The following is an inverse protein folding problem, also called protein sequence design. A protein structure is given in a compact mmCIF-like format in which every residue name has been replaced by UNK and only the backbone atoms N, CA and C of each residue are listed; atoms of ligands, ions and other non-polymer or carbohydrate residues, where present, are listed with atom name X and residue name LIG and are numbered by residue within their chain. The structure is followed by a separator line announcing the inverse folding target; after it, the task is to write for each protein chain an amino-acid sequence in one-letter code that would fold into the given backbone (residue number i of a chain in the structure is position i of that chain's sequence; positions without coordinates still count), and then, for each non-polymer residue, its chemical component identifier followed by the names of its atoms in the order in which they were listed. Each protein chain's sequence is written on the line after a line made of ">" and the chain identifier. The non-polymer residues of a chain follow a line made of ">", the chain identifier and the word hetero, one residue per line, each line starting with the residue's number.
data_IF_821804645832
#
_entry.id   IF_821804645832
#
_cell.length_a   1.000
_cell.length_b   1.000
_cell.length_c   1.000
_cell.angle_alpha   90.00
_cell.angle_beta   90.00
_cell.angle_gamma   90.00
#
_symmetry.space_group_name_H-M   'P 1'
#
loop_
_entity.id
_entity.type
_entity.pdbx_description
1 polymer ?
#
# COMPACT_ATOMS: atom_id res chain seq x y z
N UNK A 1 -22.96 65.93 -10.42
CA UNK A 1 -24.08 66.31 -10.56
C UNK A 1 -24.57 65.79 -11.61
N UNK A 2 -25.98 64.79 -11.72
CA UNK A 2 -26.65 64.23 -12.48
C UNK A 2 -26.87 62.90 -12.99
N UNK A 3 -26.71 61.86 -11.82
CA UNK A 3 -28.70 61.16 -11.99
C UNK A 3 -28.66 60.28 -12.96
N UNK A 4 -28.84 59.53 -12.42
CA UNK A 4 -29.00 57.82 -13.26
C UNK A 4 -30.62 58.34 -13.92
N UNK A 5 -31.89 57.39 -14.83
CA UNK A 5 -32.40 56.08 -14.74
C UNK A 5 -32.09 54.60 -14.93
N UNK A 6 -32.16 53.73 -14.65
CA UNK A 6 -33.25 52.85 -13.78
C UNK A 6 -34.03 51.91 -15.43
N UNK A 7 -33.59 50.70 -15.46
CA UNK A 7 -34.56 50.11 -15.44
C UNK A 7 -34.14 48.57 -15.67
N UNK A 8 -34.95 47.06 -14.35
CA UNK A 8 -34.93 46.24 -14.63
C UNK A 8 -36.59 45.80 -14.86
N UNK A 9 -37.06 44.66 -14.23
CA UNK A 9 -36.59 43.07 -14.03
C UNK A 9 -37.63 42.04 -15.08
N UNK A 10 -37.00 40.77 -15.27
CA UNK A 10 -38.77 39.97 -16.01
C UNK A 10 -38.17 38.71 -14.50
N UNK A 11 -39.19 38.28 -13.98
CA UNK A 11 -39.33 36.85 -13.12
C UNK A 11 -40.11 35.87 -14.16
N UNK A 12 -39.65 34.63 -13.80
CA UNK A 12 -40.22 33.37 -13.87
C UNK A 12 -40.18 32.58 -12.78
N UNK A 13 -41.30 32.34 -12.51
CA UNK A 13 -41.29 31.08 -11.33
C UNK A 13 -41.56 29.81 -11.71
N UNK A 14 -40.59 28.41 -10.53
CA UNK A 14 -41.65 27.64 -10.46
C UNK A 14 -42.00 26.85 -10.52
N UNK A 15 -41.79 25.41 -10.38
CA UNK A 15 -43.20 24.44 -10.39
C UNK A 15 -42.52 23.04 -9.72
N UNK A 16 -42.60 22.99 -8.57
CA UNK A 16 -42.71 21.79 -7.60
C UNK A 16 -43.06 21.06 -8.06
N UNK A 17 -42.55 19.23 -8.07
CA UNK A 17 -43.42 18.15 -7.84
C UNK A 17 -42.63 17.40 -6.23
N UNK A 18 -43.26 17.27 -5.55
CA UNK A 18 -43.37 16.51 -4.57
C UNK A 18 -43.84 14.81 -5.07
N UNK A 19 -43.82 13.99 -4.92
CA UNK A 19 -44.13 12.57 -4.91
C UNK A 19 -43.68 11.57 -3.39
N UNK A 20 -44.23 12.58 -2.64
CA UNK A 20 -44.09 11.15 -1.41
C UNK A 20 -45.62 10.39 -1.20
N UNK A 21 -45.09 8.84 -1.46
CA UNK A 21 -46.32 7.87 -1.09
C UNK A 21 -45.39 6.97 -0.14
N UNK A 22 -45.82 7.20 1.18
CA UNK A 22 -45.37 6.12 2.04
C UNK A 22 -46.02 4.96 2.48
N UNK A 23 -45.57 4.34 3.29
CA UNK A 23 -46.16 2.86 4.14
C UNK A 23 -46.57 1.88 3.97
N UNK A 24 -45.00 0.69 4.36
CA UNK A 24 -45.78 -0.60 5.09
C UNK A 24 -46.47 -1.82 3.97
N UNK A 25 -45.80 -2.83 4.55
CA UNK A 25 -46.17 -3.91 5.58
C UNK A 25 -44.93 -5.08 5.18
N UNK A 26 -44.81 -5.72 6.34
CA UNK A 26 -44.62 -7.18 7.29
C UNK A 26 -43.95 -8.03 6.69
N UNK A 27 -42.82 -8.32 7.92
CA UNK A 27 -42.25 -9.24 7.94
C UNK A 27 -42.97 -10.93 8.07
N UNK A 28 -42.23 -11.67 7.58
CA UNK A 28 -42.95 -13.10 8.39
C UNK A 28 -41.95 -13.45 9.13
N UNK A 29 -42.67 -13.88 10.69
CA UNK A 29 -42.49 -14.53 11.62
C UNK A 29 -42.74 -16.07 11.22
N UNK A 30 -42.10 -16.83 11.51
CA UNK A 30 -42.21 -18.53 11.30
C UNK A 30 -41.68 -18.69 13.07
N UNK A 31 -42.36 -19.17 13.56
CA UNK A 31 -41.65 -20.05 14.61
C UNK A 31 -43.33 -20.98 14.58
N UNK A 32 -42.52 -22.79 14.59
CA UNK A 32 -44.01 -23.45 14.74
C UNK A 32 -43.23 -24.58 15.30
N UNK A 33 -43.68 -25.37 16.18
CA UNK A 33 -42.99 -26.45 17.37
C UNK A 33 -43.30 -28.38 16.75
N UNK A 34 -42.60 -28.64 17.07
CA UNK A 34 -43.06 -29.98 16.91
C UNK A 34 -41.68 -31.04 17.94
N UNK A 35 -42.51 -31.81 18.82
CA UNK A 35 -41.67 -32.22 20.06
C UNK A 35 -41.19 -33.90 19.58
N UNK A 36 -40.49 -34.26 19.78
CA UNK A 36 -39.36 -35.57 20.06
C UNK A 36 -40.48 -36.95 19.98
N UNK A 37 -40.19 -38.38 20.48
CA UNK A 37 -39.46 -39.37 20.84
C UNK A 37 -38.41 -39.85 21.08
N UNK A 38 -37.57 -39.89 21.82
CA UNK A 38 -37.37 -40.70 23.38
C UNK A 38 -37.00 -42.27 22.15
N UNK A 39 -36.81 -43.19 22.29
CA UNK A 39 -35.34 -43.51 23.50
C UNK A 39 -34.26 -44.65 22.66
N UNK A 40 -33.19 -44.72 23.11
CA UNK A 40 -32.31 -46.04 23.05
C UNK A 40 -31.19 -45.59 23.80
N UNK A 41 -31.25 -45.42 25.32
CA UNK A 41 -30.39 -45.72 26.24
C UNK A 41 -29.65 -46.99 26.53
N UNK A 42 -28.27 -46.83 26.00
CA UNK A 42 -28.15 -47.78 26.28
C UNK A 42 -26.87 -47.57 27.40
N UNK A 43 -26.98 -47.49 28.44
CA UNK A 43 -25.61 -46.85 29.97
C UNK A 43 -24.81 -47.90 29.99
N UNK A 44 -23.23 -47.91 29.52
CA UNK A 44 -22.15 -48.51 30.47
C UNK A 44 -21.67 -47.40 30.67
N UNK A 45 -21.57 -46.98 32.22
CA UNK A 45 -20.97 -46.16 33.07
C UNK A 45 -19.19 -46.77 32.85
N UNK A 46 -18.07 -46.17 32.77
CA UNK A 46 -16.80 -45.96 32.70
C UNK A 46 -15.89 -45.01 32.86
N UNK A 47 -16.02 -44.26 33.95
CA UNK A 47 -15.06 -43.07 34.16
C UNK A 47 -13.94 -42.91 33.54
N UNK A 48 -13.27 -41.71 32.99
CA UNK A 48 -12.14 -40.85 33.29
C UNK A 48 -12.64 -39.61 32.35
N UNK A 49 -12.52 -38.83 32.83
CA UNK A 49 -12.08 -37.08 32.60
C UNK A 49 -11.51 -37.54 31.30
N UNK A 50 -11.56 -37.53 30.05
CA UNK A 50 -10.30 -37.19 29.31
C UNK A 50 -10.05 -36.05 29.23
N UNK A 51 -8.93 -36.10 30.33
CA UNK A 51 -7.59 -34.81 30.34
C UNK A 51 -7.63 -34.90 28.99
N UNK A 52 -8.27 -34.05 27.59
CA UNK A 52 -7.62 -33.95 26.74
C UNK A 52 -5.75 -33.49 27.35
N UNK A 53 -4.84 -34.14 26.73
CA UNK A 53 -3.93 -34.00 27.15
C UNK A 53 -3.45 -32.23 26.79
N UNK A 54 -3.01 -31.61 27.32
CA UNK A 54 -2.55 -30.74 27.32
C UNK A 54 -1.79 -30.46 26.08
N UNK A 55 -2.58 -30.33 25.04
CA UNK A 55 -1.68 -30.28 23.40
C UNK A 55 -0.99 -29.13 24.07
N UNK A 56 0.65 -28.78 23.99
CA UNK A 56 1.24 -27.72 24.16
C UNK A 56 0.88 -26.28 23.15
N UNK A 57 0.99 -25.40 23.33
CA UNK A 57 0.28 -24.27 22.80
C UNK A 57 0.78 -24.69 21.50
N UNK A 58 -0.11 -25.08 20.38
CA UNK A 58 -0.36 -25.25 18.81
C UNK A 58 -0.85 -24.01 18.36
N UNK A 59 -0.36 -23.33 17.56
CA UNK A 59 -0.67 -22.65 16.68
C UNK A 59 -1.77 -22.65 15.47
N UNK A 60 -2.95 -24.07 16.01
CA UNK A 60 -4.01 -24.09 14.99
C UNK A 60 -4.74 -25.31 15.95
N UNK A 61 -4.75 -24.68 17.43
CA UNK A 61 -5.76 -25.41 18.08
C UNK A 61 -7.23 -24.36 17.96
N UNK A 62 -7.27 -23.50 17.44
CA UNK A 62 -8.09 -22.48 17.54
C UNK A 62 -8.44 -21.81 18.90
N UNK A 63 -7.31 -21.87 19.79
CA UNK A 63 -7.45 -21.17 21.16
C UNK A 63 -6.46 -20.19 21.05
N UNK A 64 -6.61 -18.98 21.97
CA UNK A 64 -5.31 -18.25 21.61
C UNK A 64 -4.21 -18.64 23.07
N UNK A 65 -3.67 -19.47 22.90
CA UNK A 65 -2.76 -19.75 24.62
C UNK A 65 -1.40 -19.67 23.90
N UNK A 66 -0.45 -19.99 25.31
CA UNK A 66 0.57 -19.94 25.43
C UNK A 66 1.32 -19.20 25.13
N UNK A 67 2.35 -18.65 23.99
CA UNK A 67 3.04 -17.19 23.41
C UNK A 67 1.94 -16.46 22.54
N UNK A 68 1.06 -16.64 22.23
CA UNK A 68 0.16 -15.93 20.98
C UNK A 68 -0.29 -14.94 21.44
N UNK A 69 -0.14 -13.96 20.28
CA UNK A 69 -0.99 -12.83 20.45
C UNK A 69 -2.34 -12.63 19.83
N UNK A 70 -2.80 -13.60 19.12
CA UNK A 70 -3.85 -13.75 18.92
C UNK A 70 -4.48 -15.25 18.49
N UNK A 71 -5.72 -15.70 18.22
CA UNK A 71 -5.85 -16.90 18.08
C UNK A 71 -4.76 -17.68 16.93
N UNK A 72 -4.28 -18.86 17.36
CA UNK A 72 -3.08 -19.31 16.62
C UNK A 72 -2.20 -18.62 15.86
N UNK A 73 -2.18 -17.18 16.44
CA UNK A 73 -0.82 -16.62 15.52
C UNK A 73 -0.28 -15.54 16.61
N UNK A 74 1.27 -14.99 16.13
CA UNK A 74 1.72 -14.14 16.75
C UNK A 74 2.61 -14.98 17.97
N UNK A 75 3.51 -13.70 18.22
CA UNK A 75 4.61 -14.14 19.54
C UNK A 75 5.81 -15.20 18.12
N UNK A 76 6.63 -15.84 19.35
CA UNK A 76 7.77 -16.46 18.84
C UNK A 76 7.71 -17.61 18.38
N UNK A 77 6.97 -18.24 18.59
CA UNK A 77 6.78 -19.54 17.97
C UNK A 77 5.89 -20.03 17.04
N UNK A 78 4.92 -19.22 17.01
CA UNK A 78 3.52 -19.28 15.75
C UNK A 78 3.68 -18.77 14.36
N UNK A 79 3.21 -19.13 13.50
CA UNK A 79 2.91 -18.28 11.91
C UNK A 79 2.54 -16.42 12.22
N UNK A 80 3.05 -15.75 11.73
CA UNK A 80 2.62 -14.42 11.72
C UNK A 80 1.12 -14.30 11.40
N UNK A 81 0.68 -13.33 12.40
CA UNK A 81 -1.10 -12.93 11.95
C UNK A 81 -1.16 -12.40 10.91
N UNK A 82 -2.74 -12.71 10.44
CA UNK A 82 -2.93 -11.65 9.14
C UNK A 82 -3.47 -10.17 9.69
N UNK A 83 -3.34 -9.20 8.78
CA UNK A 83 -4.55 -8.11 8.58
C UNK A 83 -5.81 -7.76 9.73
N UNK A 84 -5.65 -6.92 10.85
CA UNK A 84 -6.70 -7.39 11.36
C UNK A 84 -6.48 -7.57 13.10
N UNK A 85 -5.99 -8.67 13.01
CA UNK A 85 -5.40 -9.49 14.20
C UNK A 85 -4.82 -8.99 15.21
N UNK A 86 -4.83 -9.26 16.12
CA UNK A 86 -4.02 -8.77 17.55
C UNK A 86 -2.77 -8.69 17.40
N UNK A 87 -1.67 -7.97 18.00
CA UNK A 87 -0.13 -7.74 17.51
C UNK A 87 0.42 -6.77 18.72
N UNK A 88 1.70 -7.48 19.06
CA UNK A 88 1.95 -6.51 19.94
C UNK A 88 3.55 -5.42 19.35
N UNK A 89 4.10 -6.09 18.24
CA UNK A 89 5.21 -5.63 17.78
C UNK A 89 4.70 -5.93 15.93
N UNK A 90 5.11 -5.29 15.25
CA UNK A 90 5.52 -5.54 13.53
C UNK A 90 6.05 -6.92 13.49
N UNK A 91 6.54 -7.77 14.20
CA UNK A 91 6.96 -9.14 14.06
C UNK A 91 6.03 -10.33 14.11
N UNK A 92 4.74 -9.70 14.88
CA UNK A 92 3.70 -10.32 14.92
C UNK A 92 2.30 -10.48 13.74
N UNK A 93 2.91 -9.32 12.58
CA UNK A 93 2.50 -9.52 11.60
C UNK A 93 2.64 -10.24 10.28
N UNK A 94 2.47 -10.54 9.64
CA UNK A 94 2.62 -11.24 8.11
C UNK A 94 2.86 -9.86 7.38
N UNK A 95 2.64 -8.69 7.33
CA UNK A 95 2.47 -7.44 6.84
C UNK A 95 3.83 -6.99 7.75
N UNK A 96 4.56 -7.48 8.72
CA UNK A 96 5.30 -6.28 9.12
C UNK A 96 4.85 -5.34 10.31
N UNK A 97 3.99 -5.20 10.62
CA UNK A 97 3.51 -3.79 10.68
C UNK A 97 2.35 -3.95 11.88
N UNK A 98 2.61 -3.15 12.43
CA UNK A 98 1.29 -3.48 14.08
C UNK A 98 0.84 -1.99 14.34
N UNK A 99 0.11 -1.82 14.01
CA UNK A 99 -0.42 -0.48 14.66
C UNK A 99 -1.94 -0.32 15.60
N UNK A 100 -2.22 0.41 16.10
CA UNK A 100 -3.29 0.27 17.55
C UNK A 100 -3.39 -1.25 17.82
N UNK A 101 -2.52 -2.01 18.17
CA UNK A 101 -2.64 -3.12 18.82
C UNK A 101 -3.36 -4.29 17.59
N UNK A 102 -3.35 -3.86 16.01
CA UNK A 102 -3.53 -5.00 15.06
C UNK A 102 -2.84 -4.81 14.07
N UNK A 103 -2.67 -6.21 13.12
CA UNK A 103 -2.22 -6.01 12.08
C UNK A 103 -2.50 -5.20 11.35
N UNK A 104 -1.81 -4.66 10.21
CA UNK A 104 -2.41 -3.56 9.37
C UNK A 104 -1.05 -3.64 7.86
N UNK A 105 -1.27 -3.81 6.57
CA UNK A 105 -0.43 -2.54 5.24
C UNK A 105 -0.86 -1.64 4.73
N UNK A 106 -1.39 -1.27 5.84
CA UNK A 106 -2.18 0.46 5.14
C UNK A 106 -0.70 1.78 4.87
N UNK A 107 0.33 1.24 5.63
CA UNK A 107 1.39 2.25 5.55
C UNK A 107 2.24 2.29 3.60
N UNK A 108 1.73 0.99 3.37
CA UNK A 108 2.63 0.62 2.09
C UNK A 108 4.03 0.30 1.89
N UNK A 109 4.66 1.23 2.77
CA UNK A 109 6.50 0.82 2.71
C UNK A 109 6.44 -0.10 3.75
N UNK A 110 7.37 -0.66 3.47
CA UNK A 110 8.02 -2.09 4.62
C UNK A 110 8.08 -2.01 5.69
N UNK A 111 8.98 -0.84 6.20
CA UNK A 111 9.45 -0.54 6.98
C UNK A 111 8.45 0.55 7.91
N UNK A 112 7.06 0.48 7.22
CA UNK A 112 6.30 1.25 7.57
C UNK A 112 6.18 2.77 8.14
N UNK A 113 6.63 3.32 7.09
CA UNK A 113 6.87 4.84 7.52
C UNK A 113 6.84 5.36 5.78
N UNK A 114 6.03 6.51 5.67
CA UNK A 114 5.70 7.23 4.73
C UNK A 114 6.11 7.99 4.26
N UNK A 115 7.28 8.72 3.40
CA UNK A 115 8.41 9.57 3.50
C UNK A 115 7.63 10.68 2.41
N UNK A 116 6.81 9.76 1.25
CA UNK A 116 5.68 10.49 0.84
C UNK A 116 4.39 10.00 0.30
N UNK A 117 3.41 11.38 -0.09
CA UNK A 117 2.07 10.63 0.45
C UNK A 117 1.85 10.19 1.50
N UNK A 118 2.26 10.92 2.57
CA UNK A 118 1.87 10.93 3.89
C UNK A 118 0.64 10.59 4.67
N UNK A 119 -0.15 11.32 4.05
CA UNK A 119 -1.68 11.56 4.87
C UNK A 119 -2.33 10.01 3.88
N UNK A 120 -1.90 9.03 4.65
CA UNK A 120 -2.74 8.04 4.11
C UNK A 120 -4.50 7.93 3.97
N UNK A 121 -5.00 8.93 4.81
CA UNK A 121 -6.52 8.98 4.71
C UNK A 121 -6.85 9.85 3.26
N UNK A 122 -5.53 11.01 2.61
CA UNK A 122 -5.75 11.18 1.70
C UNK A 122 -5.75 10.10 0.47
N UNK A 123 -4.06 9.68 0.51
CA UNK A 123 -3.70 8.65 -0.25
C UNK A 123 -3.60 7.31 0.18
N UNK A 124 -4.63 6.53 0.19
CA UNK A 124 -4.52 5.42 0.89
C UNK A 124 -3.64 4.22 -0.16
N UNK A 125 -4.19 4.49 -1.44
CA UNK A 125 -3.40 3.61 -1.79
C UNK A 125 -1.94 4.08 -2.96
N UNK A 126 -1.70 5.02 -2.19
CA UNK A 126 -0.18 4.94 -3.06
C UNK A 126 0.28 5.79 -1.67
N UNK A 127 1.83 5.25 -1.64
CA UNK A 127 2.92 5.96 -0.40
C UNK A 127 4.48 6.08 -1.65
N UNK A 128 4.94 6.97 -0.77
CA UNK A 128 6.61 7.01 -1.78
C UNK A 128 7.36 6.45 0.08
N UNK A 129 8.12 4.94 -0.84
CA UNK A 129 8.67 4.57 0.43
C UNK A 129 10.54 4.36 0.04
N UNK A 130 10.79 5.53 0.97
CA UNK A 130 12.32 5.63 0.54
C UNK A 130 13.44 4.41 0.92
N UNK A 131 14.65 4.32 0.47
CA UNK A 131 15.19 3.13 0.52
C UNK A 131 16.14 2.84 -0.17
N UNK A 132 16.97 2.23 -0.05
CA UNK A 132 18.18 1.38 -0.93
C UNK A 132 18.16 -0.02 -1.21
N UNK A 133 18.38 -0.48 -2.53
CA UNK A 133 18.48 -2.22 -3.51
C UNK A 133 19.74 -2.25 -3.61
N UNK A 134 20.00 -3.61 -3.93
CA UNK A 134 21.32 -3.58 -4.43
C UNK A 134 20.99 -5.19 -5.64
N UNK A 135 19.93 -5.73 -5.46
CA UNK A 135 19.52 -6.78 -6.90
C UNK A 135 18.61 -5.50 -7.59
N UNK A 136 19.45 -5.87 -8.78
CA UNK A 136 19.23 -4.37 -10.12
C UNK A 136 18.10 -4.50 -10.55
N UNK A 137 17.23 -3.57 -10.53
CA UNK A 137 16.49 -3.22 -11.96
C UNK A 137 14.92 -2.58 -11.11
N UNK A 138 13.90 -1.87 -11.53
CA UNK A 138 12.74 -1.72 -11.10
C UNK A 138 11.62 -2.74 -11.53
N UNK A 139 12.09 -3.41 -12.64
CA UNK A 139 11.33 -4.58 -13.12
C UNK A 139 11.17 -5.53 -12.10
N UNK A 140 11.81 -5.84 -10.91
CA UNK A 140 11.84 -6.93 -10.03
C UNK A 140 10.62 -7.01 -8.87
N UNK A 141 9.81 -7.64 -9.51
CA UNK A 141 8.79 -8.14 -8.24
C UNK A 141 8.05 -8.63 -7.19
N UNK A 142 9.52 -9.94 -7.22
CA UNK A 142 10.05 -10.68 -6.04
C UNK A 142 10.93 -9.94 -4.91
N UNK A 143 10.61 -9.89 -3.61
CA UNK A 143 11.14 -9.22 -2.47
C UNK A 143 12.54 -10.03 -2.68
N UNK A 144 13.58 -9.87 -2.29
CA UNK A 144 14.68 -10.55 -2.45
C UNK A 144 14.70 -10.63 -0.88
N UNK A 145 15.16 -9.84 0.19
CA UNK A 145 15.22 -10.07 1.41
C UNK A 145 14.15 -9.77 2.60
N UNK A 146 12.93 -10.78 1.83
CA UNK A 146 12.22 -10.81 3.05
C UNK A 146 11.31 -9.51 3.34
N UNK A 147 11.21 -8.49 2.23
CA UNK A 147 11.04 -6.95 3.24
C UNK A 147 11.37 -6.23 3.89
N UNK A 148 12.84 -6.55 4.11
CA UNK A 148 13.90 -5.85 4.82
C UNK A 148 14.34 -4.66 4.96
N UNK A 149 13.88 -3.99 3.37
CA UNK A 149 13.94 -2.81 3.24
C UNK A 149 13.53 -1.72 3.22
N UNK A 150 13.94 -0.21 3.34
CA UNK A 150 13.11 0.68 3.81
C UNK A 150 14.10 1.69 4.47
N UNK A 151 14.28 2.60 4.62
CA UNK A 151 15.28 3.62 5.47
C UNK A 151 15.06 3.86 6.90
N UNK A 152 14.03 3.39 7.25
CA UNK A 152 13.80 3.44 8.50
C UNK A 152 13.77 2.06 9.23
N UNK A 153 13.74 1.32 8.46
CA UNK A 153 13.73 -0.32 8.78
C UNK A 153 15.04 -1.11 9.23
N UNK A 154 15.08 -2.66 9.35
CA UNK A 154 16.42 -3.12 9.73
C UNK A 154 17.40 -3.37 8.44
N UNK A 155 17.30 -3.17 6.96
CA UNK A 155 18.32 -3.16 6.36
C UNK A 155 18.21 -1.44 5.36
N UNK A 156 18.56 -0.97 5.98
CA UNK A 156 18.36 0.50 5.73
C UNK A 156 19.85 0.38 4.13
N UNK A 157 20.89 0.01 3.95
CA UNK A 157 21.35 -0.57 2.96
C UNK A 157 20.88 -1.32 1.99
N UNK A 158 19.58 -1.60 2.12
CA UNK A 158 19.59 -2.66 1.10
C UNK A 158 19.95 -3.80 0.68
N UNK A 159 21.33 -3.98 0.98
CA UNK A 159 22.12 -5.25 0.34
C UNK A 159 20.92 -6.56 0.14
N UNK A 160 21.13 -6.76 -0.38
CA UNK A 160 20.40 -8.22 -1.13
C UNK A 160 18.74 -7.80 -1.16
N UNK A 161 18.77 -6.97 -1.49
CA UNK A 161 17.09 -6.69 -1.19
C UNK A 161 17.00 -6.07 -2.86
N UNK A 162 15.27 -6.19 -3.98
CA UNK A 162 15.18 -5.55 -4.52
C UNK A 162 14.37 -4.77 -4.63
N UNK A 163 13.91 -4.10 -5.59
CA UNK A 163 12.93 -3.07 -4.92
C UNK A 163 11.53 -3.22 -4.73
N UNK A 164 11.34 -4.38 -4.59
CA UNK A 164 9.74 -5.03 -4.17
C UNK A 164 9.95 -4.93 -3.03
N UNK A 165 11.25 -5.25 -1.92
CA UNK A 165 11.12 -5.00 -0.68
C UNK A 165 11.31 -3.71 0.16
N UNK A 166 11.03 -2.33 -0.94
CA UNK A 166 10.17 -1.39 -0.44
C UNK A 166 9.55 -1.51 0.06
N UNK A 167 8.53 -1.82 -0.84
CA UNK A 167 7.04 -2.51 -0.34
C UNK A 167 6.13 -3.45 0.28
N UNK A 168 5.39 -3.06 1.01
CA UNK A 168 4.36 -3.44 1.96
C UNK A 168 3.25 -5.08 1.36
N UNK A 169 3.41 -6.30 2.44
CA UNK A 169 2.47 -6.89 1.54
C UNK A 169 1.19 -6.78 0.76
N UNK A 170 0.78 -6.89 0.12
CA UNK A 170 -0.15 -6.44 -0.91
C UNK A 170 -0.28 -4.69 -1.12
N UNK A 171 1.35 -4.91 -1.83
CA UNK A 171 1.87 -3.34 -2.38
C UNK A 171 3.01 -3.81 -3.53
N UNK A 172 2.95 -3.07 -4.34
CA UNK A 172 4.17 -3.17 -5.33
C UNK A 172 4.63 -1.71 -5.75
N UNK A 173 5.59 -1.95 -6.36
CA UNK A 173 6.30 -0.48 -7.04
C UNK A 173 5.08 -0.27 -8.32
N UNK A 174 4.72 1.42 -8.17
CA UNK A 174 3.89 1.54 -9.08
C UNK A 174 4.53 1.32 -10.60
N UNK A 175 3.55 0.64 -11.47
CA UNK A 175 3.74 0.74 -12.52
C UNK A 175 3.16 1.14 -13.79
N UNK A 176 2.59 2.68 -14.08
CA UNK A 176 2.61 3.09 -15.04
C UNK A 176 1.68 4.42 -14.54
N UNK A 177 2.45 5.71 -15.29
CA UNK A 177 1.59 6.95 -14.98
C UNK A 177 0.10 7.23 -14.60
N UNK A 178 -0.47 6.29 -15.26
CA UNK A 178 -2.32 6.12 -15.32
C UNK A 178 -2.65 5.66 -13.64
N UNK A 179 -2.02 4.08 -13.15
CA UNK A 179 -1.85 4.06 -12.33
C UNK A 179 -1.39 5.07 -10.71
N UNK A 180 -0.15 6.18 -10.82
CA UNK A 180 -0.39 7.21 -10.20
C UNK A 180 -1.60 7.99 -9.85
N UNK A 181 -2.11 8.71 -11.26
CA UNK A 181 -3.18 9.42 -11.38
C UNK A 181 -4.75 8.83 -10.57
N UNK A 182 -4.35 7.81 -11.14
CA UNK A 182 -5.80 6.88 -10.16
C UNK A 182 -5.65 6.68 -9.21
N UNK A 183 -4.74 6.32 -7.97
CA UNK A 183 -4.22 6.46 -6.75
C UNK A 183 -3.93 7.83 -5.80
N UNK A 184 -4.10 8.76 -6.53
CA UNK A 184 -4.07 10.01 -6.35
C UNK A 184 -4.91 10.88 -6.22
N UNK A 185 -6.05 10.28 -6.38
CA UNK A 185 -7.70 11.10 -6.87
C UNK A 185 -7.20 11.91 -8.35
N UNK A 186 -5.49 12.09 -9.39
CA UNK A 186 -6.13 12.88 -10.27
C UNK A 186 -4.63 13.44 -10.14
N UNK A 187 -4.35 13.77 -9.01
CA UNK A 187 -3.23 15.24 -8.33
C UNK A 187 -2.16 14.59 -8.74
N UNK A 188 -1.99 13.45 -9.06
CA UNK A 188 -0.31 13.15 -9.52
C UNK A 188 0.69 13.35 -8.29
N UNK A 189 1.89 13.74 -8.56
CA UNK A 189 2.67 14.22 -7.46
C UNK A 189 2.18 15.41 -6.64
N UNK A 190 1.43 16.31 -7.29
CA UNK A 190 0.80 17.35 -6.10
C UNK A 190 0.50 16.93 -4.92
N UNK A 191 0.82 17.67 -3.31
CA UNK A 191 0.36 17.45 -2.53
C UNK A 191 0.79 15.81 -2.00
N UNK A 192 1.82 15.21 -2.73
CA UNK A 192 2.78 14.49 -1.92
C UNK A 192 3.42 14.21 -0.78
N UNK A 193 4.23 15.61 -0.57
CA UNK A 193 4.62 15.84 0.62
C UNK A 193 6.05 15.63 0.61
N UNK A 194 6.47 15.24 -0.74
CA UNK A 194 7.77 15.01 -1.20
C UNK A 194 8.86 16.45 -1.51
N UNK A 195 8.34 17.50 -1.81
CA UNK A 195 8.84 18.73 -1.70
C UNK A 195 9.95 19.17 -0.94
N UNK A 196 11.21 19.55 -1.18
CA UNK A 196 12.14 20.01 -0.16
C UNK A 196 12.97 18.73 0.88
N UNK A 197 12.80 17.36 0.19
CA UNK A 197 13.19 16.29 0.74
C UNK A 197 14.80 16.18 0.25
N UNK A 198 14.87 16.55 -1.51
CA UNK A 198 16.33 16.43 -2.05
C UNK A 198 16.19 14.71 -2.63
N UNK A 199 14.94 13.97 -2.86
CA UNK A 199 14.34 13.12 -3.38
C UNK A 199 13.64 12.95 -4.34
N UNK A 200 13.97 11.66 -5.15
CA UNK A 200 13.47 10.51 -6.48
C UNK A 200 12.33 10.20 -6.03
N UNK A 201 11.57 9.46 -6.74
CA UNK A 201 10.42 8.24 -6.32
C UNK A 201 10.08 7.72 -7.77
N UNK A 202 11.03 6.44 -7.88
CA UNK A 202 10.93 5.99 -9.19
C UNK A 202 9.64 5.05 -9.21
N UNK A 203 8.82 5.01 -10.39
CA UNK A 203 7.97 4.33 -10.99
C UNK A 203 8.43 3.27 -12.39
N UNK A 204 7.98 1.44 -12.27
CA UNK A 204 8.29 1.17 -13.20
C UNK A 204 8.02 1.54 -14.47
N UNK A 205 7.33 2.81 -15.06
CA UNK A 205 7.60 3.23 -16.38
C UNK A 205 8.62 3.83 -16.47
N UNK A 206 9.10 2.87 -17.84
CA UNK A 206 10.55 3.41 -18.26
C UNK A 206 10.28 4.50 -19.83
N UNK A 207 11.45 4.90 -20.24
CA UNK A 207 10.88 5.06 -21.72
C UNK A 207 12.22 4.61 -22.76
N UNK A 208 11.64 5.11 -24.10
CA UNK A 208 12.78 4.91 -25.22
C UNK A 208 13.89 6.03 -25.53
N UNK A 209 13.81 7.02 -24.64
CA UNK A 209 14.74 7.77 -24.45
C UNK A 209 14.15 9.01 -24.75
N UNK A 210 14.63 10.49 -24.61
CA UNK A 210 14.20 11.91 -24.90
C UNK A 210 13.15 12.66 -23.25
N UNK A 211 13.52 11.98 -22.37
CA UNK A 211 12.31 12.63 -21.27
C UNK A 211 10.99 11.84 -21.37
N UNK A 212 10.14 10.71 -22.82
CA UNK A 212 9.31 10.34 -23.00
C UNK A 212 8.77 9.54 -22.22
N UNK A 213 7.87 8.80 -21.58
CA UNK A 213 7.20 7.18 -20.66
C UNK A 213 6.96 6.84 -22.71
N UNK A 214 6.79 5.54 -21.90
CA UNK A 214 6.71 4.22 -23.28
C UNK A 214 7.38 3.34 -23.28
N UNK A 215 7.39 2.22 -23.95
CA UNK A 215 8.19 1.12 -24.35
C UNK A 215 9.58 1.33 -24.40
N UNK A 216 10.12 0.59 -23.79
CA UNK A 216 11.90 0.57 -23.96
C UNK A 216 11.96 0.68 -22.03
N UNK A 217 13.40 0.84 -21.87
CA UNK A 217 14.10 0.59 -20.59
C UNK A 217 14.99 1.39 -20.09
N UNK A 218 15.04 3.13 -21.08
CA UNK A 218 15.45 3.74 -21.08
C UNK A 218 14.96 5.08 -20.16
N UNK A 219 16.03 5.56 -19.08
CA UNK A 219 15.50 6.48 -18.19
C UNK A 219 14.71 6.60 -17.08
N UNK A 220 14.47 6.33 -15.87
CA UNK A 220 13.60 6.26 -14.89
C UNK A 220 13.03 7.14 -14.80
N UNK A 221 11.50 7.34 -14.19
CA UNK A 221 10.50 8.33 -13.89
C UNK A 221 9.71 8.21 -12.53
N UNK A 222 9.34 9.64 -12.33
CA UNK A 222 8.46 9.25 -10.98
C UNK A 222 8.52 10.64 -10.51
N UNK A 223 8.47 11.06 -9.19
CA UNK A 223 7.78 12.01 -8.61
C UNK A 223 9.18 13.09 -7.53
N UNK A 224 8.99 13.64 -7.46
CA UNK A 224 10.68 14.67 -6.38
C UNK A 224 10.68 15.72 -6.60
N UNK A 225 11.70 16.12 -5.82
CA UNK A 225 12.48 16.96 -5.81
C UNK A 225 13.77 17.17 -6.90
N UNK A 226 14.28 16.27 -7.10
CA UNK A 226 15.52 16.07 -8.02
C UNK A 226 15.37 15.00 -9.06
N UNK A 227 16.23 15.74 -10.31
CA UNK A 227 15.79 15.08 -11.59
C UNK A 227 15.24 16.02 -12.94
N UNK A 228 15.41 15.65 -13.81
CA UNK A 228 14.70 16.64 -14.81
C UNK A 228 13.11 16.79 -15.10
N UNK A 229 12.53 17.73 -15.59
CA UNK A 229 10.89 17.35 -15.70
C UNK A 229 10.96 16.54 -17.54
N UNK A 230 10.35 15.64 -17.15
CA UNK A 230 9.61 14.91 -18.72
C UNK A 230 8.77 15.59 -19.03
N UNK A 231 8.30 14.80 -20.23
CA UNK A 231 7.72 15.17 -21.36
C UNK A 231 6.54 14.90 -20.67
N UNK A 232 5.21 16.47 -20.49
CA UNK A 232 4.10 16.59 -19.69
C UNK A 232 3.08 15.51 -20.24
N UNK A 233 3.26 15.34 -22.02
CA UNK A 233 2.38 14.64 -22.44
C UNK A 233 2.02 13.16 -22.09
N UNK A 234 3.38 12.46 -22.57
CA UNK A 234 3.60 11.31 -21.90
C UNK A 234 3.45 10.37 -20.87
N UNK A 235 4.01 11.59 -19.67
CA UNK A 235 4.51 11.03 -18.40
C UNK A 235 4.14 11.54 -17.27
N UNK A 236 2.57 12.33 -17.86
CA UNK A 236 1.33 12.92 -17.06
C UNK A 236 1.36 11.61 -15.77
N UNK A 237 1.21 12.13 -14.73
CA UNK A 237 1.05 13.11 -13.66
C UNK A 237 2.48 13.06 -13.53
N UNK A 238 3.99 11.85 -13.64
CA UNK A 238 5.00 12.18 -13.29
C UNK A 238 5.68 13.78 -13.18
N UNK A 239 6.66 13.96 -12.83
CA UNK A 239 6.92 15.33 -12.49
C UNK A 239 8.85 15.88 -12.68
N UNK A 240 9.10 13.78 -12.29
CA UNK A 240 10.83 14.11 -12.37
C UNK A 240 11.32 12.95 -13.42
N UNK A 241 12.40 13.03 -13.95
CA UNK A 241 13.24 11.84 -14.69
C UNK A 241 14.46 11.83 -14.55
N UNK A 242 15.49 10.89 -14.40
CA UNK A 242 16.52 10.54 -13.74
C UNK A 242 17.65 11.08 -14.98
N UNK A 243 17.26 10.91 -16.51
CA UNK A 243 18.08 11.30 -17.69
C UNK A 243 19.24 10.57 -17.90
N UNK A 244 19.90 10.53 -18.78
CA UNK A 244 21.11 8.82 -19.15
C UNK A 244 21.99 9.12 -17.95
N UNK A 245 22.01 7.62 -17.44
CA UNK A 245 22.59 6.99 -16.56
C UNK A 245 22.66 7.83 -15.28
N UNK A 246 21.27 7.65 -15.10
CA UNK A 246 20.98 9.05 -14.01
C UNK A 246 21.51 10.15 -13.45
N UNK A 247 22.11 10.94 -14.81
CA UNK A 247 22.85 12.13 -14.46
C UNK A 247 21.94 13.03 -13.69
N UNK A 248 20.77 13.27 -13.51
CA UNK A 248 20.28 14.05 -12.86
C UNK A 248 19.89 13.76 -11.46
N UNK A 249 19.76 12.31 -11.14
CA UNK A 249 19.74 11.80 -9.44
C UNK A 249 21.18 12.03 -8.69
N UNK A 250 20.93 12.63 -7.25
CA UNK A 250 22.48 12.21 -6.75
C UNK A 250 23.35 11.17 -6.80
N UNK A 251 24.48 10.98 -6.47
CA UNK A 251 25.44 9.86 -6.84
C UNK A 251 25.16 8.32 -6.08
N UNK A 252 23.81 8.49 -4.92
CA UNK A 252 23.43 7.18 -4.57
C UNK A 252 22.48 6.14 -5.75
N UNK A 253 22.07 7.11 -6.85
CA UNK A 253 21.80 6.36 -7.51
C UNK A 253 22.24 5.69 -8.71
N UNK A 254 22.37 4.48 -9.64
CA UNK A 254 23.43 3.89 -10.52
C UNK A 254 22.79 3.30 -11.57
N UNK A 255 22.52 3.94 -12.69
CA UNK A 255 21.34 3.49 -13.95
C UNK A 255 22.67 1.97 -14.77
N UNK A 256 23.44 2.00 -14.53
CA UNK A 256 24.69 0.72 -14.76
C UNK A 256 25.67 1.92 -16.41
N UNK A 257 25.88 0.89 -16.89
CA UNK A 257 26.74 1.75 -18.43
C UNK A 257 26.19 2.28 -19.27
N UNK A 258 24.79 1.14 -19.51
CA UNK A 258 24.24 1.40 -20.82
C UNK A 258 23.24 2.56 -20.71
N UNK A 259 23.39 3.76 -21.58
CA UNK A 259 22.39 4.64 -21.79
C UNK A 259 20.98 4.50 -22.51
N UNK A 260 20.41 3.07 -22.83
CA UNK A 260 19.37 2.38 -22.92
C UNK A 260 18.66 1.43 -22.18
N UNK A 261 19.21 1.20 -21.12
CA UNK A 261 18.63 -0.16 -19.86
C UNK A 261 19.05 0.27 -18.86
N UNK A 262 18.67 1.52 -18.34
CA UNK A 262 18.91 2.10 -17.09
C UNK A 262 18.06 1.74 -16.25
N UNK A 263 16.67 0.96 -16.13
CA UNK A 263 15.51 0.49 -15.87
C UNK A 263 16.11 -1.01 -15.58
N UNK A 264 16.63 -1.64 -16.12
CA UNK A 264 17.21 -2.88 -15.51
C UNK A 264 18.66 -3.13 -14.62
N UNK A 265 19.20 -1.82 -15.10
CA UNK A 265 20.23 -1.77 -14.18
C UNK A 265 20.30 -0.95 -12.85
N UNK A 266 19.43 -0.04 -12.96
CA UNK A 266 19.06 0.35 -11.66
C UNK A 266 19.48 -0.09 -10.25
N UNK A 267 20.40 0.56 -9.52
CA UNK A 267 20.58 0.29 -8.00
C UNK A 267 20.76 1.59 -7.19
N UNK A 268 20.14 1.20 -5.83
CA UNK A 268 20.07 2.76 -5.13
C UNK A 268 20.98 2.20 -3.62
N UNK A 269 22.07 2.43 -3.33
CA UNK A 269 23.05 1.96 -2.05
C UNK A 269 22.91 2.61 -0.95
N UNK A 270 22.33 3.70 -0.79
CA UNK A 270 22.04 4.96 0.65
C UNK A 270 20.62 4.76 0.50
N UNK A 271 19.79 4.83 2.31
CA UNK A 271 18.93 4.63 2.34
C UNK A 271 18.03 6.19 2.30
N UNK A 272 18.52 7.65 2.32
CA UNK A 272 18.49 8.92 1.70
C UNK A 272 18.10 9.25 -0.02
N UNK A 273 18.22 10.17 -0.50
CA UNK A 273 17.49 10.16 -1.78
C UNK A 273 16.52 9.81 -2.59
N UNK A 274 15.40 9.32 -1.33
CA UNK A 274 14.17 8.84 -2.03
C UNK A 274 14.27 7.48 -2.24
N UNK A 275 13.39 6.67 -3.22
CA UNK A 275 13.10 5.22 -3.44
C UNK A 275 12.05 4.75 -4.66
N UNK A 276 11.26 4.24 -3.74
CA UNK A 276 10.00 3.98 -5.60
C UNK A 276 8.76 4.45 -4.75
N UNK A 277 7.58 4.60 -5.55
CA UNK A 277 6.91 4.65 -5.42
C UNK A 277 5.71 3.06 -5.14
N UNK A 278 5.26 3.26 -4.49
CA UNK A 278 4.56 1.73 -4.03
C UNK A 278 2.78 2.00 -3.81
N UNK A 279 2.07 1.64 -5.05
CA UNK A 279 1.34 1.54 -5.22
C UNK A 279 0.17 -0.02 -4.79
N UNK A 280 -0.67 -0.09 -3.84
CA UNK A 280 -1.94 -0.75 -3.75
C UNK A 280 -2.46 -2.02 -4.93
N UNK A 281 -2.47 -3.05 -4.71
CA UNK A 281 -2.74 -3.81 -5.70
C UNK A 281 -4.02 -3.40 -6.24
#
# INVERSE_FOLDING_TARGET
>A
MRLSPRTAPLVVLASALVAACSSDTAAPADAGPGVAPADTATAAEGGSPVTSPAVGPSCANGARDGAEVDVDCGGPLCPACANGRACVTGKDCASGACDAGKCTNDAGCSDGTREGFAAAATFPNIAACAGAWSVPGLGVSTPACGRGGGNSGQNPTGKDCSVADLCQVGWRVCDTPAAVASRTGGRGCAGSGITGQASFYAIRQAGSGGAACGPGTNDLFGCGDVGDAPDAVTCAPLDRFSNDLCRALPPVWTCGANTADEQGAVTKTASTGGGVLCCRD
#
